data_IF_267936073603
#
_entry.id   IF_267936073603
#
_cell.length_a   1.000
_cell.length_b   1.000
_cell.length_c   1.000
_cell.angle_alpha   90.00
_cell.angle_beta   90.00
_cell.angle_gamma   90.00
#
_symmetry.space_group_name_H-M   'P 1'
#
loop_
_entity.id
_entity.type
_entity.pdbx_description
1 polymer ?
#
# COMPACT_ATOMS: atom_id res chain seq x y z
N UNK A 1 -24.38 1.01 27.73
CA UNK A 1 -24.15 0.39 26.18
C UNK A 1 -23.00 -0.26 26.09
N UNK A 2 -22.60 -1.49 26.39
CA UNK A 2 -20.47 -1.55 26.45
C UNK A 2 -20.58 -1.73 25.13
N UNK A 3 -19.74 -0.67 24.34
CA UNK A 3 -18.85 -0.76 23.40
C UNK A 3 -18.57 -2.06 22.65
N UNK A 4 -18.75 -3.18 22.13
CA UNK A 4 -17.97 -4.29 21.31
C UNK A 4 -17.19 -3.29 20.56
N UNK A 5 -16.08 -3.76 21.58
CA UNK A 5 -14.76 -3.09 20.89
C UNK A 5 -14.18 -4.42 19.52
N UNK A 6 -14.73 -3.45 18.55
CA UNK A 6 -14.14 -4.21 16.90
C UNK A 6 -13.03 -4.62 17.33
N UNK A 7 -12.01 -6.15 16.77
CA UNK A 7 -11.34 -6.73 16.62
C UNK A 7 -10.15 -5.73 16.06
N UNK A 8 -9.11 -5.42 16.71
CA UNK A 8 -8.17 -4.45 15.91
C UNK A 8 -7.81 -4.65 14.50
N UNK A 9 -7.32 -3.64 14.19
CA UNK A 9 -6.79 -4.03 12.31
C UNK A 9 -5.24 -4.22 12.87
N UNK A 10 -4.95 -5.48 12.32
CA UNK A 10 -3.30 -5.96 12.49
C UNK A 10 -2.99 -6.92 11.17
N UNK A 11 -1.63 -6.99 11.06
CA UNK A 11 -1.16 -7.69 9.95
C UNK A 11 -0.25 -8.74 10.52
N UNK A 12 -1.07 -10.04 10.13
CA UNK A 12 0.15 -11.14 10.27
C UNK A 12 -0.08 -11.88 9.50
N UNK A 13 1.05 -12.22 9.65
CA UNK A 13 1.70 -13.42 8.79
C UNK A 13 1.21 -14.68 8.35
N UNK A 14 0.31 -14.61 7.03
CA UNK A 14 -0.75 -15.88 6.23
C UNK A 14 -2.12 -15.71 6.36
N UNK A 15 -2.56 -14.46 7.49
CA UNK A 15 -4.14 -14.82 7.86
C UNK A 15 -4.69 -14.42 6.47
N UNK A 16 -3.35 -12.97 5.57
CA UNK A 16 -4.43 -12.30 3.90
C UNK A 16 -5.97 -12.24 4.56
N UNK A 17 -6.37 -11.54 3.32
CA UNK A 17 -8.20 -11.38 3.27
C UNK A 17 -9.11 -11.76 4.06
N UNK A 18 -9.93 -10.97 5.01
CA UNK A 18 -11.43 -11.68 5.28
C UNK A 18 -11.94 -11.95 4.14
N UNK A 19 -12.64 -13.38 4.51
CA UNK A 19 -13.29 -14.20 3.46
C UNK A 19 -15.14 -13.44 3.39
N UNK A 20 -15.78 -13.03 4.59
CA UNK A 20 -16.59 -12.61 5.10
C UNK A 20 -16.70 -11.27 4.02
N UNK A 21 -15.89 -10.68 4.47
CA UNK A 21 -15.56 -9.03 3.65
C UNK A 21 -15.32 -9.26 2.41
N UNK A 22 -14.70 -10.20 1.70
CA UNK A 22 -14.39 -10.35 0.41
C UNK A 22 -15.71 -10.97 -0.31
N UNK A 23 -16.62 -11.25 0.77
CA UNK A 23 -18.20 -12.35 0.03
C UNK A 23 -19.04 -11.36 -0.05
N UNK A 24 -18.58 -10.29 0.93
CA UNK A 24 -19.74 -8.66 0.81
C UNK A 24 -19.62 -7.88 -0.53
N UNK A 25 -18.14 -7.68 -0.33
CA UNK A 25 -17.55 -6.70 -1.43
C UNK A 25 -18.12 -7.68 -3.07
N UNK A 26 -18.37 -8.64 -3.11
CA UNK A 26 -18.50 -9.22 -4.67
C UNK A 26 -20.37 -9.10 -4.33
N UNK A 27 -20.94 -9.21 -3.34
CA UNK A 27 -22.25 -9.70 -3.50
C UNK A 27 -22.69 -8.17 -3.77
N UNK A 28 -21.93 -7.62 -3.42
CA UNK A 28 -22.15 -5.67 -3.69
C UNK A 28 -22.09 -5.22 -4.88
N UNK A 29 -21.34 -5.69 -5.63
CA UNK A 29 -20.76 -5.42 -6.76
C UNK A 29 -19.97 -6.53 -7.60
N UNK A 30 -21.80 -6.99 -8.51
CA UNK A 30 -21.78 -7.48 -9.25
C UNK A 30 -20.82 -6.90 -10.69
N UNK A 31 -20.64 -8.40 -11.79
CA UNK A 31 -19.71 -7.25 -12.98
C UNK A 31 -20.46 -6.24 -13.61
N UNK A 32 -20.32 -5.19 -14.33
CA UNK A 32 -21.25 -4.01 -15.16
C UNK A 32 -21.57 -5.08 -16.09
N UNK A 33 -22.41 -4.74 -16.58
CA UNK A 33 -23.19 -5.22 -18.13
C UNK A 33 -22.61 -4.67 -18.93
N UNK A 34 -22.58 -3.75 -19.40
CA UNK A 34 -22.05 -2.46 -20.33
C UNK A 34 -20.05 -3.13 -20.25
N UNK A 35 -19.59 -2.92 -21.38
CA UNK A 35 -18.17 -2.97 -21.48
C UNK A 35 -17.62 -1.31 -20.61
N UNK A 36 -16.48 -1.83 -20.16
CA UNK A 36 -15.84 -0.26 -19.77
C UNK A 36 -15.15 0.07 -21.01
N UNK A 37 -15.47 1.39 -21.27
CA UNK A 37 -15.07 2.75 -21.97
C UNK A 37 -13.68 3.43 -22.17
N UNK A 38 -12.56 3.42 -22.59
CA UNK A 38 -10.88 3.73 -22.34
C UNK A 38 -11.58 5.31 -22.24
N UNK A 39 -10.28 5.74 -21.32
CA UNK A 39 -9.72 7.25 -20.74
C UNK A 39 -9.92 8.20 -22.15
N UNK A 40 -9.09 7.76 -23.20
CA UNK A 40 -8.64 8.13 -24.64
C UNK A 40 -10.07 8.62 -25.07
N UNK A 41 -10.00 10.28 -24.95
CA UNK A 41 -11.15 11.19 -25.32
C UNK A 41 -11.27 12.12 -26.56
N UNK A 42 -10.00 11.77 -27.32
CA UNK A 42 -9.34 12.46 -28.47
C UNK A 42 -10.08 11.69 -29.97
N UNK A 43 -11.17 10.75 -29.60
CA UNK A 43 -11.55 9.87 -30.79
C UNK A 43 -13.44 9.97 -30.42
N UNK A 44 -14.10 10.59 -31.33
CA UNK A 44 -15.59 10.03 -31.29
C UNK A 44 -16.25 9.16 -30.58
N UNK A 45 -15.20 7.74 -31.22
CA UNK A 45 -15.77 6.46 -30.78
C UNK A 45 -14.59 6.19 -29.61
N UNK A 46 -14.60 5.70 -28.41
CA UNK A 46 -14.01 5.33 -27.05
C UNK A 46 -13.65 3.59 -27.58
N UNK A 47 -12.52 3.60 -27.40
CA UNK A 47 -11.86 1.95 -27.22
C UNK A 47 -12.60 1.23 -26.12
N UNK A 48 -13.10 -0.18 -26.45
CA UNK A 48 -13.69 -0.77 -25.34
C UNK A 48 -12.84 -1.84 -25.04
N UNK A 49 -12.62 -1.73 -23.51
CA UNK A 49 -11.92 -2.65 -22.73
C UNK A 49 -12.49 -4.15 -22.55
N UNK A 50 -12.05 -5.38 -22.98
CA UNK A 50 -11.91 -6.10 -22.10
C UNK A 50 -11.36 -6.51 -21.15
N UNK A 51 -12.25 -5.87 -20.17
CA UNK A 51 -11.64 -6.27 -18.44
C UNK A 51 -11.17 -7.24 -17.98
N UNK A 52 -11.78 -8.68 -18.31
CA UNK A 52 -11.21 -9.51 -17.70
C UNK A 52 -9.44 -10.33 -18.84
N UNK A 53 -9.10 -9.66 -19.68
CA UNK A 53 -7.94 -9.62 -20.40
C UNK A 53 -6.78 -8.65 -19.84
N UNK A 54 -7.36 -7.80 -19.63
CA UNK A 54 -6.16 -6.83 -18.81
C UNK A 54 -6.81 -5.53 -18.11
N UNK A 55 -7.49 -6.18 -16.56
CA UNK A 55 -7.64 -5.31 -15.40
C UNK A 55 -6.81 -4.46 -15.14
N UNK A 56 -5.21 -5.16 -15.33
CA UNK A 56 -4.22 -3.87 -14.93
C UNK A 56 -4.91 -2.27 -16.00
N UNK A 57 -4.50 -2.68 -17.25
CA UNK A 57 -4.85 -1.38 -18.68
C UNK A 57 -6.23 -0.89 -17.95
N UNK A 58 -7.38 -1.50 -17.11
CA UNK A 58 -8.34 -1.00 -17.11
C UNK A 58 -8.40 -0.51 -15.57
N UNK A 59 -7.98 -1.08 -14.23
CA UNK A 59 -7.34 0.18 -13.42
C UNK A 59 -6.12 1.45 -13.91
N UNK A 60 -5.53 1.11 -14.77
CA UNK A 60 -4.82 2.68 -15.25
C UNK A 60 -5.94 3.61 -15.79
N UNK A 61 -7.02 3.02 -16.60
CA UNK A 61 -7.90 4.15 -17.16
C UNK A 61 -8.79 4.71 -16.09
N UNK A 62 -9.04 3.90 -15.12
CA UNK A 62 -9.65 4.82 -13.80
C UNK A 62 -8.89 5.89 -13.33
N UNK A 63 -7.84 5.11 -13.08
CA UNK A 63 -7.42 6.25 -11.84
C UNK A 63 -6.65 7.20 -12.45
N UNK A 64 -6.34 7.25 -14.31
CA UNK A 64 -5.89 8.44 -14.82
C UNK A 64 -7.06 9.67 -15.43
N UNK A 65 -8.02 8.16 -15.97
CA UNK A 65 -9.13 9.42 -15.86
C UNK A 65 -9.91 10.35 -15.12
N UNK A 66 -10.51 9.65 -13.49
CA UNK A 66 -10.30 9.92 -12.56
C UNK A 66 -9.83 11.11 -12.32
N UNK A 67 -8.14 11.38 -12.35
CA UNK A 67 -7.34 12.50 -12.09
C UNK A 67 -7.11 13.50 -13.03
N UNK A 68 -8.18 12.84 -14.28
CA UNK A 68 -8.02 14.20 -15.12
C UNK A 68 -8.89 15.07 -15.47
N UNK A 69 -10.09 13.92 -15.44
CA UNK A 69 -11.58 14.36 -15.81
C UNK A 69 -12.50 14.85 -14.75
N UNK A 70 -11.86 14.00 -13.59
CA UNK A 70 -12.90 13.75 -12.41
C UNK A 70 -13.99 12.35 -12.49
N UNK A 71 -14.60 12.61 -11.60
CA UNK A 71 -15.50 10.93 -10.93
C UNK A 71 -16.49 10.77 -12.69
N UNK A 72 -16.59 9.69 -12.70
CA UNK A 72 -17.12 8.87 -14.00
C UNK A 72 -18.28 7.73 -13.05
N UNK A 73 -19.46 7.62 -13.17
CA UNK A 73 -20.18 6.56 -12.78
C UNK A 73 -19.52 5.06 -13.42
N UNK A 74 -19.13 5.13 -14.54
CA UNK A 74 -18.86 3.92 -15.53
C UNK A 74 -17.77 3.44 -14.54
N UNK A 75 -16.55 4.57 -14.68
CA UNK A 75 -15.23 3.77 -13.92
C UNK A 75 -15.11 3.47 -12.33
N UNK A 76 -16.18 4.41 -11.65
CA UNK A 76 -16.74 3.70 -10.38
C UNK A 76 -16.99 2.21 -10.40
N UNK A 77 -18.00 2.13 -11.00
CA UNK A 77 -19.28 0.70 -10.95
C UNK A 77 -17.62 -0.07 -11.55
N UNK A 78 -16.74 0.53 -12.88
CA UNK A 78 -16.21 -1.08 -13.34
C UNK A 78 -15.02 -1.35 -12.01
N UNK A 79 -14.57 -0.18 -11.44
CA UNK A 79 -13.51 0.13 -10.05
C UNK A 79 -13.75 -1.11 -9.04
N UNK A 80 -15.09 -1.19 -8.75
CA UNK A 80 -15.87 -1.50 -7.04
C UNK A 80 -15.69 -3.12 -7.63
N UNK A 81 -16.24 -3.35 -9.29
CA UNK A 81 -16.05 -4.74 -9.17
C UNK A 81 -14.86 -5.14 -9.28
N UNK A 82 -13.89 -4.54 -10.36
CA UNK A 82 -12.44 -4.96 -9.93
C UNK A 82 -11.65 -5.15 -8.88
N UNK A 83 -11.83 -4.05 -7.87
CA UNK A 83 -11.53 -4.66 -6.15
C UNK A 83 -11.83 -5.66 -5.69
N UNK A 84 -13.02 -6.16 -5.83
CA UNK A 84 -13.43 -7.69 -5.12
C UNK A 84 -13.01 -8.43 -6.06
N UNK A 85 -12.77 -8.58 -7.65
CA UNK A 85 -12.36 -9.43 -7.98
C UNK A 85 -11.15 -9.95 -8.27
N UNK A 86 -10.06 -8.72 -8.56
CA UNK A 86 -8.50 -8.94 -8.21
C UNK A 86 -8.04 -9.35 -7.34
N UNK A 87 -8.66 -8.65 -6.09
CA UNK A 87 -8.43 -9.06 -4.43
C UNK A 87 -8.64 -10.53 -4.41
N UNK A 88 -9.80 -11.12 -4.79
CA UNK A 88 -9.93 -12.80 -4.86
C UNK A 88 -9.31 -13.61 -6.01
N UNK A 89 -8.59 -12.67 -6.91
CA UNK A 89 -7.48 -13.44 -7.86
C UNK A 89 -6.87 -13.68 -6.98
N UNK A 90 -6.08 -12.06 -6.60
CA UNK A 90 -4.50 -12.21 -5.99
C UNK A 90 -4.52 -13.48 -4.61
N UNK A 91 -5.77 -13.74 -4.31
CA UNK A 91 -5.93 -15.05 -2.98
C UNK A 91 -5.83 -16.09 -3.69
N UNK A 92 -6.09 -16.53 -4.79
CA UNK A 92 -6.22 -17.47 -5.57
C UNK A 92 -4.95 -17.83 -6.05
N UNK A 93 -4.10 -17.29 -6.93
CA UNK A 93 -3.51 -17.58 -7.95
C UNK A 93 -2.00 -17.47 -7.61
N UNK A 94 -1.74 -17.82 -6.21
CA UNK A 94 -0.64 -18.26 -5.46
C UNK A 94 0.58 -17.15 -6.36
N UNK A 95 0.32 -16.34 -6.78
CA UNK A 95 1.20 -15.31 -7.45
C UNK A 95 0.61 -13.86 -7.58
N UNK A 96 1.25 -12.80 -6.50
CA UNK A 96 0.56 -11.66 -7.00
C UNK A 96 1.43 -11.65 -8.71
N UNK A 97 1.09 -12.29 -9.00
CA UNK A 97 1.38 -11.80 -10.43
C UNK A 97 1.13 -10.59 -11.43
N UNK A 98 1.66 -9.83 -11.44
CA UNK A 98 2.20 -8.18 -12.07
C UNK A 98 1.63 -7.30 -10.91
N UNK A 99 2.17 -6.01 -11.29
CA UNK A 99 2.09 -4.98 -9.72
C UNK A 99 0.14 -4.61 -9.80
N UNK A 100 -0.46 -5.35 -10.00
CA UNK A 100 -2.06 -5.69 -9.67
C UNK A 100 -2.78 -4.69 -8.53
N UNK A 101 -1.31 -5.04 -7.40
CA UNK A 101 -1.78 -4.33 -6.02
C UNK A 101 -1.99 -2.87 -6.03
N UNK A 102 -0.96 -2.62 -6.76
CA UNK A 102 -0.15 -1.09 -6.89
C UNK A 102 -1.11 -0.47 -7.92
N UNK A 103 -1.37 -0.94 -8.79
CA UNK A 103 -2.81 -0.57 -10.10
C UNK A 103 -3.97 -0.39 -9.09
N UNK A 104 -4.45 -1.00 -8.45
CA UNK A 104 -5.76 -1.17 -7.42
C UNK A 104 -5.47 -0.09 -5.89
N UNK A 105 -4.70 0.02 -5.57
CA UNK A 105 -4.07 1.08 -4.45
C UNK A 105 -4.43 2.42 -5.47
N UNK A 106 -3.60 2.92 -6.54
CA UNK A 106 -3.91 3.98 -7.27
C UNK A 106 -4.84 3.98 -7.54
N UNK A 107 -5.79 3.49 -8.46
CA UNK A 107 -7.31 3.47 -9.17
C UNK A 107 -8.11 3.88 -7.43
N UNK A 108 -7.98 2.94 -6.08
CA UNK A 108 -8.33 3.38 -5.11
C UNK A 108 -8.42 4.97 -4.49
N UNK A 109 -6.89 5.08 -4.43
CA UNK A 109 -6.79 6.80 -4.12
C UNK A 109 -6.84 7.42 -5.14
N UNK A 110 -7.39 7.03 -6.36
CA UNK A 110 -7.88 8.22 -6.87
C UNK A 110 -9.41 8.27 -6.83
N UNK A 111 -9.95 7.21 -6.75
CA UNK A 111 -11.60 7.16 -6.04
C UNK A 111 -11.81 8.06 -4.93
N UNK A 112 -11.19 7.40 -4.05
CA UNK A 112 -10.85 7.52 -2.45
C UNK A 112 -10.15 8.57 -2.03
N UNK A 113 -9.86 9.64 -2.50
CA UNK A 113 -8.83 10.86 -2.47
C UNK A 113 -8.74 11.47 -0.20
N UNK A 114 -9.61 11.82 -0.25
CA UNK A 114 -10.32 12.08 0.63
C UNK A 114 -10.30 11.02 2.00
N UNK A 115 -10.43 9.88 1.67
CA UNK A 115 -11.29 8.83 2.60
C UNK A 115 -12.30 8.21 2.25
N UNK A 116 -12.99 7.40 2.10
CA UNK A 116 -14.27 6.65 1.92
C UNK A 116 -15.65 7.87 2.44
N UNK A 117 -15.65 9.22 2.25
CA UNK A 117 -16.97 10.07 2.86
C UNK A 117 -17.90 9.46 2.40
N UNK A 118 -18.25 9.27 1.33
CA UNK A 118 -19.42 8.72 0.64
C UNK A 118 -19.34 6.49 0.21
N UNK A 119 -20.00 6.15 1.17
CA UNK A 119 -19.80 4.62 1.23
C UNK A 119 -21.00 4.20 0.33
N UNK A 120 -20.08 2.88 -1.04
CA UNK A 120 -21.29 2.79 -1.55
C UNK A 120 -22.29 1.73 -0.64
N UNK A 121 -21.66 1.05 0.10
CA UNK A 121 -22.58 0.40 1.28
C UNK A 121 -22.28 0.54 2.60
N UNK A 122 -23.07 0.46 3.62
CA UNK A 122 -22.23 0.54 4.72
C UNK A 122 -21.03 -0.09 5.55
N UNK A 123 -20.24 0.34 5.69
CA UNK A 123 -18.71 -0.76 6.29
C UNK A 123 -18.36 -0.65 5.24
N UNK A 124 -18.37 -0.43 3.88
CA UNK A 124 -17.35 -0.57 2.85
C UNK A 124 -15.75 -0.62 3.33
N UNK A 125 -15.71 0.64 3.82
CA UNK A 125 -14.09 1.01 4.30
C UNK A 125 -13.67 -0.12 5.01
N UNK A 126 -14.17 -0.72 5.81
CA UNK A 126 -13.95 -1.62 6.88
C UNK A 126 -13.63 -2.95 5.78
N UNK A 127 -14.35 -3.11 5.10
CA UNK A 127 -14.52 -4.75 4.14
C UNK A 127 -13.54 -4.16 3.32
N UNK A 128 -12.86 -3.41 2.76
CA UNK A 128 -11.77 -2.97 2.10
C UNK A 128 -10.38 -2.83 2.43
N UNK A 129 -10.54 -2.31 3.42
CA UNK A 129 -9.24 -2.53 4.85
C UNK A 129 -9.07 -4.21 5.26
N UNK A 130 -10.08 -4.69 5.50
CA UNK A 130 -10.05 -6.34 6.17
C UNK A 130 -10.23 -7.39 4.78
N UNK A 131 -9.86 -6.90 3.40
CA UNK A 131 -9.13 -7.52 2.45
C UNK A 131 -8.57 -7.56 1.71
N UNK A 132 -8.46 -6.25 1.00
CA UNK A 132 -7.32 -5.36 0.17
C UNK A 132 -6.03 -4.85 1.16
N UNK A 133 -6.58 -4.14 2.15
CA UNK A 133 -5.48 -3.90 3.01
C UNK A 133 -4.49 -5.24 3.93
N UNK A 134 -5.09 -6.06 3.62
CA UNK A 134 -4.45 -7.39 4.41
C UNK A 134 -3.87 -8.48 3.01
N UNK A 135 -4.32 -8.07 1.82
CA UNK A 135 -3.77 -8.74 0.60
C UNK A 135 -2.63 -9.70 0.76
N UNK A 136 -1.66 -8.65 0.77
CA UNK A 136 -0.22 -9.20 0.99
C UNK A 136 0.40 -10.15 1.75
N UNK A 137 -0.76 -10.24 3.44
CA UNK A 137 -0.70 -11.04 4.49
C UNK A 137 -0.95 -12.36 4.29
N UNK A 138 -1.54 -12.49 3.13
CA UNK A 138 -1.94 -14.34 2.61
C UNK A 138 -0.73 -15.30 2.42
N UNK A 139 -1.41 -16.73 2.64
CA UNK A 139 -0.37 -17.42 2.85
C UNK A 139 0.15 -17.66 1.45
N UNK A 140 -0.12 -17.12 0.19
CA UNK A 140 0.30 -17.15 -0.80
C UNK A 140 1.76 -16.33 -0.63
N UNK A 141 2.28 -15.01 0.20
CA UNK A 141 2.89 -14.25 0.24
C UNK A 141 3.80 -14.90 1.65
N UNK A 142 3.46 -15.62 2.37
CA UNK A 142 4.28 -16.07 3.69
C UNK A 142 4.23 -17.94 4.14
N UNK A 143 4.91 -18.54 4.09
CA UNK A 143 5.54 -19.75 5.02
C UNK A 143 5.74 -19.71 6.22
N UNK A 144 4.72 -20.10 7.30
CA UNK A 144 5.53 -20.59 8.32
C UNK A 144 5.95 -19.06 9.28
N UNK A 145 5.52 -18.09 8.99
CA UNK A 145 5.78 -16.39 9.53
C UNK A 145 6.75 -15.91 9.02
N UNK A 146 7.42 -16.61 7.53
CA UNK A 146 8.67 -15.83 6.79
C UNK A 146 7.78 -15.56 5.36
N UNK A 147 8.55 -14.66 4.76
CA UNK A 147 8.31 -14.21 3.32
C UNK A 147 9.12 -15.74 2.48
N UNK A 148 7.68 -15.65 1.20
CA UNK A 148 7.97 -16.25 0.28
C UNK A 148 8.53 -15.89 -0.44
N UNK A 149 10.35 -15.97 -1.06
CA UNK A 149 11.46 -15.08 -1.49
C UNK A 149 10.57 -16.03 -3.21
N UNK A 150 10.59 -14.49 -4.30
CA UNK A 150 9.96 -14.85 -5.54
C UNK A 150 9.01 -15.26 -5.67
N UNK A 151 8.25 -15.01 -4.65
CA UNK A 151 6.68 -14.98 -4.75
C UNK A 151 6.12 -14.11 -4.52
N UNK A 152 6.67 -13.28 -3.36
CA UNK A 152 5.98 -11.87 -2.31
C UNK A 152 7.41 -11.07 -2.41
N UNK A 153 6.55 -9.52 -2.75
CA UNK A 153 7.25 -8.31 -2.69
C UNK A 153 8.74 -8.54 -3.64
N UNK A 154 9.74 -8.98 -3.50
CA UNK A 154 10.59 -9.18 -4.99
C UNK A 154 11.10 -11.02 -5.44
N UNK A 155 10.38 -10.68 -6.64
CA UNK A 155 9.78 -11.75 -7.52
C UNK A 155 10.84 -12.23 -8.15
N UNK A 156 12.00 -11.43 -8.97
CA UNK A 156 13.01 -11.72 -9.75
C UNK A 156 14.27 -11.37 -9.41
N UNK A 157 15.55 -12.26 -9.25
CA UNK A 157 16.51 -11.98 -9.39
C UNK A 157 17.24 -11.25 -10.66
N UNK A 158 17.52 -10.06 -10.51
CA UNK A 158 18.22 -9.28 -10.93
C UNK A 158 19.34 -10.10 -11.63
N UNK A 159 19.90 -9.72 -12.76
CA UNK A 159 20.87 -9.94 -13.70
C UNK A 159 22.18 -9.74 -12.70
N UNK A 160 22.54 -9.16 -11.27
CA UNK A 160 23.47 -9.11 -10.67
C UNK A 160 23.51 -10.47 -9.52
N UNK A 161 22.21 -10.92 -9.39
CA UNK A 161 22.51 -11.92 -8.32
C UNK A 161 21.43 -11.22 -7.02
N UNK A 162 21.03 -10.28 -7.37
CA UNK A 162 20.35 -9.30 -6.06
C UNK A 162 18.97 -9.35 -6.37
N UNK A 163 18.37 -9.23 -5.24
CA UNK A 163 16.95 -9.41 -5.00
C UNK A 163 16.06 -7.97 -4.80
N UNK A 164 17.21 -7.04 -4.79
CA UNK A 164 16.29 -5.18 -4.70
C UNK A 164 15.66 -5.57 -2.87
N UNK A 165 16.27 -5.89 -2.14
CA UNK A 165 15.61 -6.30 -0.52
C UNK A 165 15.67 -4.69 -0.15
N UNK A 166 16.75 -4.21 -0.40
CA UNK A 166 17.05 -2.34 -0.41
C UNK A 166 15.92 -1.68 -0.63
N UNK A 167 15.61 -1.99 -1.54
CA UNK A 167 14.23 -1.26 -2.33
C UNK A 167 13.07 -1.46 -2.08
N UNK A 168 12.02 -0.92 -1.18
CA UNK A 168 10.54 -1.34 -0.60
C UNK A 168 10.26 -1.62 -1.91
N UNK A 169 9.61 -2.18 -1.74
CA UNK A 169 8.37 -3.54 -3.42
C UNK A 169 7.31 -2.23 -3.55
N UNK A 170 7.27 -1.85 -5.06
CA UNK A 170 6.14 -1.51 -4.79
C UNK A 170 4.20 -1.87 -4.67
N UNK A 171 4.27 -3.45 -4.24
CA UNK A 171 3.09 -3.73 -3.40
C UNK A 171 3.20 -3.61 -1.84
N UNK A 172 4.22 -3.54 -1.47
CA UNK A 172 4.25 -3.06 -0.37
C UNK A 172 4.32 -1.85 0.02
N UNK A 173 5.10 -1.03 -0.62
CA UNK A 173 4.25 0.63 -0.40
C UNK A 173 3.57 0.81 -0.69
N UNK A 174 2.93 0.64 -1.58
CA UNK A 174 1.05 0.64 -2.00
C UNK A 174 0.34 -0.45 -0.80
N UNK A 175 0.88 -0.95 -0.03
CA UNK A 175 -0.06 -1.44 0.53
C UNK A 175 0.02 -0.83 2.30
N UNK A 176 1.04 -0.33 2.52
CA UNK A 176 1.60 0.00 3.47
C UNK A 176 0.84 2.13 3.56
N UNK A 177 0.77 2.35 2.44
CA UNK A 177 0.13 4.08 1.67
C UNK A 177 -1.45 3.52 1.91
N UNK A 178 -1.86 2.05 1.96
CA UNK A 178 -3.26 2.56 1.71
C UNK A 178 -3.86 2.24 3.52
N UNK A 179 -3.13 1.27 4.07
CA UNK A 179 -3.35 1.19 5.44
C UNK A 179 -3.07 2.61 6.37
N UNK A 180 -2.06 3.30 5.90
CA UNK A 180 -1.94 4.62 6.22
C UNK A 180 -3.12 6.14 6.20
N UNK A 181 -3.51 5.46 4.85
CA UNK A 181 -4.50 6.77 4.37
C UNK A 181 -5.77 6.53 5.02
N UNK A 182 -5.87 5.50 5.40
CA UNK A 182 -7.95 5.09 5.12
C UNK A 182 -7.87 4.02 6.72
N UNK A 183 -6.78 3.71 8.08
CA UNK A 183 -6.68 3.57 9.22
C UNK A 183 -7.51 4.77 9.64
N UNK A 184 -8.07 4.58 10.81
CA UNK A 184 -8.42 5.35 11.80
C UNK A 184 -7.32 5.69 12.56
N UNK A 185 -6.82 7.05 13.02
CA UNK A 185 -5.53 7.36 13.50
C UNK A 185 -4.96 6.44 14.84
N UNK A 186 -5.94 6.38 15.63
CA UNK A 186 -6.27 5.07 16.72
C UNK A 186 -5.86 3.60 16.55
N UNK A 187 -6.02 3.56 15.20
CA UNK A 187 -5.73 2.15 14.26
C UNK A 187 -4.13 1.92 14.36
N UNK A 188 -3.82 3.09 13.70
CA UNK A 188 -2.30 3.26 13.49
C UNK A 188 -1.30 2.30 13.78
N UNK A 189 -1.58 3.20 15.12
CA UNK A 189 -0.35 2.62 16.19
C UNK A 189 -0.10 0.72 16.43
N UNK A 190 -1.55 0.26 16.87
CA UNK A 190 -1.19 -0.99 16.94
C UNK A 190 -1.13 -1.83 15.85
N UNK A 191 -1.91 -1.22 15.08
CA UNK A 191 -1.59 -1.88 13.44
C UNK A 191 0.32 -1.74 12.75
N UNK A 192 0.78 -0.65 13.12
CA UNK A 192 1.91 -0.69 12.79
C UNK A 192 2.82 -1.86 13.65
N UNK A 193 2.66 -1.47 14.67
CA UNK A 193 3.51 -2.49 16.09
C UNK A 193 3.18 -4.11 15.07
N UNK A 194 1.78 -3.92 14.94
CA UNK A 194 2.07 -6.10 14.25
C UNK A 194 3.24 -6.04 13.56
N UNK A 195 2.99 -4.82 12.60
CA UNK A 195 3.76 -5.30 10.94
C UNK A 195 5.31 -5.30 11.62
N UNK A 196 6.10 -4.34 12.62
CA UNK A 196 6.84 -4.06 12.71
C UNK A 196 7.13 -5.56 14.30
N UNK A 197 6.44 -6.39 14.33
CA UNK A 197 7.03 -7.36 14.75
C UNK A 197 7.21 -8.18 14.48
N UNK A 198 6.96 -8.29 12.81
CA UNK A 198 7.55 -10.04 12.24
C UNK A 198 8.74 -10.07 12.11
N UNK A 199 9.31 -11.01 12.50
CA UNK A 199 10.61 -11.29 12.52
C UNK A 199 10.88 -11.98 11.46
N UNK A 200 10.84 -11.73 10.18
CA UNK A 200 11.30 -12.30 8.94
C UNK A 200 12.34 -11.27 8.54
N UNK A 201 13.52 -11.59 7.94
CA UNK A 201 14.46 -10.62 7.59
C UNK A 201 14.67 -9.78 6.79
N UNK A 202 13.89 -9.96 5.59
CA UNK A 202 13.16 -10.02 4.28
C UNK A 202 12.23 -8.34 4.40
N UNK A 203 11.52 -8.95 5.06
CA UNK A 203 10.22 -8.31 5.51
C UNK A 203 10.96 -7.25 6.83
N UNK A 204 11.85 -7.28 7.46
CA UNK A 204 12.38 -6.19 8.29
C UNK A 204 13.44 -5.40 7.09
N UNK A 205 14.42 -5.86 6.59
CA UNK A 205 14.63 -4.65 5.69
C UNK A 205 13.77 -4.26 4.59
N UNK A 206 12.64 -4.69 4.10
CA UNK A 206 11.47 -3.41 3.46
C UNK A 206 11.04 -2.71 4.21
N UNK A 207 10.63 -3.05 5.21
CA UNK A 207 10.24 -2.00 6.47
C UNK A 207 10.77 -0.90 6.50
N UNK A 208 12.18 -1.47 6.99
CA UNK A 208 13.71 -0.71 7.07
C UNK A 208 13.60 0.84 5.95
N UNK A 209 14.08 -0.10 4.82
CA UNK A 209 14.06 1.23 3.89
C UNK A 209 12.88 1.58 3.48
N UNK A 210 11.48 0.78 3.56
CA UNK A 210 10.25 2.07 3.43
C UNK A 210 10.05 3.46 4.09
N UNK A 211 10.53 3.32 5.56
CA UNK A 211 10.63 4.00 6.51
C UNK A 211 11.68 5.43 6.30
N UNK A 212 12.83 4.94 5.52
CA UNK A 212 13.75 6.11 5.37
C UNK A 212 13.11 6.92 4.28
N UNK A 213 12.58 5.71 2.70
CA UNK A 213 12.46 6.54 1.47
C UNK A 213 10.69 7.15 2.18
N UNK A 214 10.14 7.08 2.98
CA UNK A 214 9.09 7.80 2.91
C UNK A 214 9.36 9.11 3.94
N UNK A 215 10.29 9.23 4.71
CA UNK A 215 10.50 9.63 6.05
C UNK A 215 9.95 11.68 5.53
N UNK A 216 10.37 11.59 4.55
CA UNK A 216 10.00 13.47 4.21
C UNK A 216 8.48 13.42 4.12
N UNK A 217 7.46 12.12 3.78
CA UNK A 217 6.42 12.73 3.81
C UNK A 217 5.96 12.40 4.79
N UNK A 218 6.30 11.74 5.92
CA UNK A 218 5.87 11.45 6.80
C UNK A 218 5.76 13.13 7.52
N UNK A 219 7.06 13.94 7.36
CA UNK A 219 7.68 15.32 8.07
C UNK A 219 6.57 16.43 7.45
N UNK A 220 5.57 15.82 6.40
CA UNK A 220 4.87 16.68 5.43
C UNK A 220 5.93 17.80 4.62
N UNK A 221 7.39 17.29 3.99
CA UNK A 221 7.92 17.82 2.97
C UNK A 221 7.49 17.74 1.87
N UNK A 222 7.18 16.36 1.51
CA UNK A 222 6.61 16.01 0.72
C UNK A 222 5.06 15.42 1.09
N UNK A 223 4.33 15.98 -0.19
CA UNK A 223 2.60 15.71 0.00
C UNK A 223 2.13 14.63 -0.74
N UNK A 224 2.36 14.46 -1.73
CA UNK A 224 2.05 13.72 -2.79
C UNK A 224 2.92 12.80 -3.18
N UNK A 225 2.12 11.53 -3.27
CA UNK A 225 3.39 10.27 -4.12
C UNK A 225 3.64 10.57 -5.12
N UNK A 226 3.36 11.55 -6.23
CA UNK A 226 3.69 11.81 -7.56
C UNK A 226 5.56 12.36 -7.01
N UNK A 227 5.63 12.96 -6.23
CA UNK A 227 6.84 13.73 -5.62
C UNK A 227 8.28 12.65 -5.03
N UNK A 228 7.46 11.30 -4.75
CA UNK A 228 8.49 9.84 -4.14
C UNK A 228 9.08 9.13 -5.59
N UNK A 229 9.06 10.12 -6.81
CA UNK A 229 10.10 9.79 -7.85
C UNK A 229 11.46 9.92 -7.36
N UNK A 230 12.01 10.56 -6.72
CA UNK A 230 13.09 11.11 -6.24
C UNK A 230 13.66 10.63 -4.41
N UNK A 231 12.49 10.17 -4.00
CA UNK A 231 12.97 9.73 -2.80
C UNK A 231 14.17 7.96 -2.78
N UNK A 232 14.82 8.27 -1.95
CA UNK A 232 15.75 7.14 -1.49
C UNK A 232 15.67 6.71 -0.08
N UNK A 233 15.50 5.17 -0.02
CA UNK A 233 15.78 4.46 -1.26
C UNK A 233 13.83 4.78 -1.76
N UNK A 234 13.84 3.99 -3.24
CA UNK A 234 12.33 4.73 -4.02
C UNK A 234 11.60 3.86 -3.08
N UNK A 235 10.48 4.60 -2.87
CA UNK A 235 8.99 4.18 -2.17
C UNK A 235 8.05 4.34 -2.83
N UNK A 236 8.13 4.54 -4.00
CA UNK A 236 6.98 5.17 -5.70
C UNK A 236 6.50 3.72 -5.86
N UNK A 237 4.96 3.52 -6.24
CA UNK A 237 4.58 2.75 -6.83
C UNK A 237 3.89 2.64 -8.26
N UNK A 238 3.60 1.62 -8.79
CA UNK A 238 2.95 1.91 -9.89
C UNK A 238 1.77 2.95 -10.03
N UNK A 239 1.89 3.86 -11.18
CA UNK A 239 1.41 4.86 -11.37
C UNK A 239 1.06 5.93 -10.07
N UNK A 240 1.51 5.82 -9.07
CA UNK A 240 1.88 6.87 -7.91
C UNK A 240 1.87 8.14 -8.33
N UNK A 241 2.72 8.10 -9.74
CA UNK A 241 2.59 9.32 -10.24
C UNK A 241 1.40 10.41 -10.98
N UNK A 242 0.53 9.43 -11.13
CA UNK A 242 -1.16 10.23 -11.21
C UNK A 242 -1.84 10.83 -9.69
N UNK A 243 -1.23 11.00 -8.57
CA UNK A 243 -1.36 11.03 -7.67
C UNK A 243 -1.01 12.14 -7.34
N UNK A 244 -1.21 13.43 -7.77
CA UNK A 244 -0.68 15.29 -7.32
C UNK A 244 -1.54 15.91 -6.70
N UNK A 245 -2.69 14.99 -5.87
CA UNK A 245 -3.39 15.79 -4.99
C UNK A 245 -4.59 16.88 -5.50
N UNK A 246 -4.40 17.16 -6.81
CA UNK A 246 -5.09 17.92 -7.71
C UNK A 246 -6.54 16.25 -8.18
N UNK A 247 -7.30 16.56 -7.08
CA UNK A 247 -8.18 15.26 -7.51
C UNK A 247 -9.76 16.19 -8.34
N UNK A 248 -10.47 15.30 -9.09
CA UNK A 248 -11.77 16.17 -9.71
C UNK A 248 -11.65 16.94 -10.80
N UNK A 249 -10.73 17.05 -11.49
CA UNK A 249 -10.49 18.35 -12.41
C UNK A 249 -10.78 19.66 -11.56
N UNK A 250 -10.64 19.35 -10.43
CA UNK A 250 -10.60 20.77 -9.86
C UNK A 250 -9.36 21.96 -9.51
N UNK A 251 -8.52 22.05 -10.48
CA UNK A 251 -7.62 22.77 -11.01
C UNK A 251 -7.59 23.70 -10.07
N UNK A 252 -8.51 24.35 -9.43
CA UNK A 252 -8.41 26.12 -8.97
C UNK A 252 -8.08 25.64 -6.97
N UNK A 253 -8.13 24.34 -7.01
CA UNK A 253 -7.77 24.12 -5.11
C UNK A 253 -6.50 23.84 -5.33
N UNK A 254 -6.04 24.24 -3.86
CA UNK A 254 -4.68 23.81 -3.98
C UNK A 254 -4.63 22.00 -2.93
N UNK A 255 -3.80 21.20 -3.75
CA UNK A 255 -3.76 19.76 -3.42
C UNK A 255 -4.07 19.66 -2.06
N UNK A 256 -5.02 18.86 -1.40
CA UNK A 256 -4.76 18.25 0.15
C UNK A 256 -3.72 17.60 0.51
N UNK A 257 -3.28 17.22 1.29
CA UNK A 257 -2.01 16.05 1.52
C UNK A 257 -2.28 14.70 1.30
N UNK A 258 -1.84 13.81 0.92
CA UNK A 258 -1.93 12.45 0.59
C UNK A 258 -2.16 11.86 1.93
N UNK A 259 -1.00 12.15 2.87
CA UNK A 259 -1.71 11.73 4.20
C UNK A 259 -2.24 12.54 5.14
N UNK A 260 -3.04 12.80 6.14
CA UNK A 260 -3.57 13.54 7.48
C UNK A 260 -2.09 13.69 8.00
N UNK A 261 -1.94 15.57 8.33
CA UNK A 261 -1.01 15.13 9.30
C UNK A 261 -1.06 14.32 10.93
N UNK A 262 -2.25 14.05 10.83
CA UNK A 262 -2.23 13.36 12.72
C UNK A 262 -2.21 11.75 11.96
N UNK A 263 -2.35 11.31 10.97
CA UNK A 263 -2.00 10.22 10.39
C UNK A 263 -0.50 9.96 10.34
N UNK A 264 0.49 10.86 9.57
CA UNK A 264 1.98 11.06 9.66
C UNK A 264 2.15 11.05 10.96
N UNK A 265 2.19 11.37 12.11
CA UNK A 265 2.06 11.98 13.25
C UNK A 265 2.05 10.25 14.26
N UNK A 266 1.13 9.95 14.10
CA UNK A 266 0.67 8.45 14.34
C UNK A 266 1.16 7.48 13.93
N UNK A 267 2.00 7.83 12.52
CA UNK A 267 2.80 6.86 12.06
C UNK A 267 4.70 6.96 12.62
N UNK A 268 5.01 7.70 12.64
CA UNK A 268 6.53 8.53 13.19
C UNK A 268 6.34 7.56 15.23
N UNK A 269 5.20 8.46 15.32
CA UNK A 269 5.18 8.15 16.76
C UNK A 269 5.12 6.32 17.01
N UNK A 270 4.65 6.03 16.34
CA UNK A 270 3.91 4.55 16.41
C UNK A 270 5.94 3.38 16.13
N UNK A 271 6.05 3.94 15.23
CA UNK A 271 8.16 3.69 14.99
C UNK A 271 8.92 3.77 16.10
N UNK A 272 8.49 5.17 16.42
CA UNK A 272 9.57 5.70 17.62
C UNK A 272 9.55 4.93 18.73
N UNK A 273 8.44 4.69 19.14
CA UNK A 273 7.88 3.89 20.22
C UNK A 273 8.41 2.48 20.44
N UNK A 274 8.19 1.91 18.80
CA UNK A 274 8.24 0.50 19.15
C UNK A 274 9.93 0.11 18.97
N UNK A 275 11.11 1.04 18.46
CA UNK A 275 12.43 0.77 18.47
C UNK A 275 13.03 1.09 19.86
N UNK A 276 13.83 0.26 20.71
CA UNK A 276 14.52 0.77 20.97
C UNK A 276 16.38 0.20 20.63
N UNK A 277 16.91 0.20 21.32
CA UNK A 277 18.49 -0.06 20.61
C UNK A 277 18.26 -1.41 20.67
N UNK A 278 17.96 -1.67 21.58
CA UNK A 278 17.61 -3.60 21.51
C UNK A 278 17.26 -4.52 20.57
N UNK A 279 16.20 -3.89 20.18
CA UNK A 279 14.78 -4.34 18.85
C UNK A 279 16.13 -3.79 17.99
N UNK A 280 16.61 -2.73 17.60
CA UNK A 280 17.33 -2.02 16.20
C UNK A 280 18.58 -2.98 16.36
N UNK A 281 19.18 -3.67 17.03
CA UNK A 281 20.09 -4.15 17.02
C UNK A 281 20.05 -5.74 16.62
N UNK A 282 18.76 -6.11 17.33
CA UNK A 282 18.12 -7.80 16.68
C UNK A 282 17.62 -7.87 15.10
N UNK A 283 17.52 -6.33 15.19
CA UNK A 283 16.77 -6.51 13.75
C UNK A 283 18.32 -6.51 12.55
N UNK A 284 19.38 -5.31 12.76
CA UNK A 284 20.60 -5.52 11.82
C UNK A 284 21.72 -6.85 12.05
N UNK A 285 21.13 -7.94 13.26
CA UNK A 285 21.80 -8.68 13.31
C UNK A 285 21.39 -10.13 12.43
N UNK A 286 19.78 -9.81 12.52
CA UNK A 286 18.94 -10.90 11.47
C UNK A 286 18.87 -10.59 9.97
N UNK A 287 19.20 -9.46 9.63
CA UNK A 287 19.68 -8.65 8.53
C UNK A 287 21.16 -9.32 8.20
N UNK A 288 21.98 -9.45 9.21
CA UNK A 288 23.59 -9.45 8.67
C UNK A 288 23.28 -11.08 8.57
N UNK A 289 22.98 -11.95 8.68
CA UNK A 289 22.50 -13.18 8.68
C UNK A 289 22.90 -13.37 7.25
N UNK A 290 22.22 -12.71 5.99
CA UNK A 290 22.48 -13.08 5.11
C UNK A 290 22.98 -11.90 3.83
N UNK A 291 24.69 -11.87 4.00
CA UNK A 291 25.37 -11.35 3.13
C UNK A 291 24.83 -10.49 2.38
N UNK A 292 24.20 -11.06 0.97
CA UNK A 292 22.99 -10.17 0.19
C UNK A 292 22.46 -9.46 0.66
N UNK A 293 21.84 -10.07 1.50
CA UNK A 293 20.99 -8.62 1.94
C UNK A 293 21.71 -7.44 3.00
N UNK A 294 22.58 -7.58 3.76
CA UNK A 294 23.10 -6.69 4.40
C UNK A 294 23.62 -6.12 3.13
N UNK A 295 24.47 -6.31 2.00
CA UNK A 295 25.06 -5.37 1.12
C UNK A 295 23.89 -4.82 0.67
N UNK A 296 22.84 -5.34 0.21
CA UNK A 296 21.66 -4.41 -0.61
C UNK A 296 21.25 -3.13 0.42
N UNK A 297 20.90 -3.40 1.81
CA UNK A 297 20.87 -2.44 2.13
C UNK A 297 21.70 -1.37 2.09
N UNK A 298 22.65 -1.34 2.01
CA UNK A 298 23.82 -0.31 2.42
C UNK A 298 23.99 0.63 3.84
N UNK A 299 23.15 1.63 3.31
CA UNK A 299 23.62 3.23 4.13
C UNK A 299 21.67 2.97 5.14
N UNK A 300 20.85 2.35 4.62
CA UNK A 300 19.64 2.15 4.99
C UNK A 300 19.75 2.37 6.46
N UNK A 301 20.22 1.29 7.28
CA UNK A 301 20.39 1.30 8.27
C UNK A 301 20.45 2.36 9.53
N UNK A 302 21.66 2.66 8.77
CA UNK A 302 22.22 4.14 9.52
C UNK A 302 21.33 5.23 9.43
N UNK A 303 20.43 5.88 8.12
CA UNK A 303 20.13 6.18 8.49
C UNK A 303 18.54 5.92 8.88
N UNK A 304 18.39 5.04 9.23
CA UNK A 304 17.00 4.64 9.94
C UNK A 304 16.98 5.22 11.54
N UNK A 305 18.32 4.81 11.81
CA UNK A 305 18.73 5.24 13.58
C UNK A 305 18.38 6.45 13.26
N UNK A 306 19.16 7.24 12.64
CA UNK A 306 19.42 8.77 12.54
C UNK A 306 17.95 9.42 12.41
N UNK A 307 17.24 9.04 11.91
CA UNK A 307 15.63 9.24 11.63
C UNK A 307 14.47 8.86 13.19
N UNK A 308 15.05 7.92 13.50
CA UNK A 308 13.75 7.05 14.24
C UNK A 308 14.28 6.50 15.55
N UNK A 309 15.97 6.56 15.97
CA UNK A 309 16.10 5.99 17.26
C UNK A 309 16.19 7.83 17.65
N UNK A 310 16.66 7.50 19.39
CA UNK A 310 16.96 8.82 20.03
C UNK A 310 18.26 8.67 20.08
N UNK A 311 18.58 10.12 19.89
CA UNK A 311 20.48 10.32 19.34
C UNK A 311 21.23 9.83 21.09
N UNK A 312 22.12 9.08 21.16
CA UNK A 312 22.70 9.04 22.29
C UNK A 312 22.87 9.94 23.31
N UNK A 313 22.70 10.66 24.28
CA UNK A 313 22.93 12.08 25.48
C UNK A 313 21.74 13.15 24.86
N UNK A 314 21.04 12.67 24.20
CA UNK A 314 19.67 13.88 24.31
C UNK A 314 18.72 13.69 25.07
N UNK A 315 18.69 12.65 26.20
CA UNK A 315 17.79 12.39 27.93
C UNK A 315 18.59 12.97 28.56
N UNK A 316 18.56 13.93 29.03
CA UNK A 316 18.95 14.40 30.18
C UNK A 316 17.93 14.91 30.65
#
# INVERSE_FOLDING_TARGET
MKQKTSNPFLWLPGQGPDDAALSRLHAHFPRPRAPMRGAYVMSGERATFDTDDNPRGALFDIASATCSFGEDREWIDWFHYLLADETAFAMRAGALERPLVEALATAFFAIYPEGVTREPYRGFERDALNTFGRAIMGMNCWAEGCIRRGEALCREETQWGTWGWGEPSGDLSASLFFCLKYLAPEEIRPWLASALSIEDRYWRAQLMAFFVGVHDMLRGSLQQPAQLADARPPVAWENSFLLTGVYYGAFDKPPAPFLPEEKCEAARDAVTAFFNDEIYLAWLYAIAEDEALETELATVPEQFRTMYLPSPGKNA
#
